data_IF_704776091635
#
_entry.id   IF_704776091635
#
_cell.length_a   1.000
_cell.length_b   1.000
_cell.length_c   1.000
_cell.angle_alpha   90.00
_cell.angle_beta   90.00
_cell.angle_gamma   90.00
#
_symmetry.space_group_name_H-M   'P 1'
#
loop_
_entity.id
_entity.type
_entity.pdbx_description
1 polymer ?
#
# COMPACT_ATOMS: atom_id res chain seq x y z
N UNK A 1 63.56 15.65 -15.51
CA UNK A 1 64.19 15.11 -14.15
C UNK A 1 64.30 13.64 -15.60
N UNK A 2 65.87 13.12 -15.82
CA UNK A 2 66.21 11.76 -16.47
C UNK A 2 65.96 10.89 -14.85
N UNK A 3 65.07 10.19 -15.24
CA UNK A 3 64.66 8.74 -14.29
C UNK A 3 65.94 7.72 -14.55
N UNK A 4 67.03 7.55 -13.62
CA UNK A 4 67.70 6.32 -13.32
C UNK A 4 67.37 5.47 -13.26
N UNK A 5 67.76 3.95 -13.81
CA UNK A 5 67.27 2.94 -13.31
C UNK A 5 67.17 2.26 -11.84
N UNK A 6 68.76 3.34 -11.27
CA UNK A 6 68.54 3.17 -9.39
C UNK A 6 67.04 4.05 -9.00
N UNK A 7 66.49 4.56 -10.09
CA UNK A 7 65.25 5.42 -9.26
C UNK A 7 64.17 4.62 -9.24
N UNK A 8 63.97 4.23 -10.26
CA UNK A 8 63.05 3.04 -10.61
C UNK A 8 62.83 2.06 -9.69
N UNK A 9 64.54 1.37 -9.46
CA UNK A 9 64.00 0.35 -8.05
C UNK A 9 63.96 0.76 -6.89
N UNK A 10 64.59 2.25 -6.46
CA UNK A 10 64.02 2.70 -5.17
C UNK A 10 62.77 2.82 -4.95
N UNK A 11 61.86 3.02 -6.11
CA UNK A 11 60.20 3.37 -6.18
C UNK A 11 59.49 2.09 -5.94
N UNK A 12 60.41 0.90 -6.61
CA UNK A 12 59.73 0.08 -6.09
C UNK A 12 59.77 -0.81 -5.11
N UNK A 13 61.23 -0.86 -4.89
CA UNK A 13 61.45 -1.54 -3.53
C UNK A 13 60.52 -0.67 -1.95
N UNK A 14 60.45 0.65 -2.13
CA UNK A 14 59.66 1.25 -1.12
C UNK A 14 58.39 1.80 -1.72
N UNK A 15 57.71 0.73 -2.52
CA UNK A 15 56.72 0.85 -2.73
C UNK A 15 55.74 0.07 -1.68
N UNK A 16 54.38 0.66 -1.01
CA UNK A 16 53.89 -0.07 -0.22
C UNK A 16 53.10 -1.36 -0.78
N UNK A 17 53.79 -1.63 -1.75
CA UNK A 17 53.17 -2.90 -2.87
C UNK A 17 54.18 -4.01 -2.37
N UNK A 18 54.08 -4.91 -1.84
CA UNK A 18 54.47 -6.14 -1.76
C UNK A 18 53.89 -7.25 -2.33
N UNK A 19 54.27 -7.60 -3.40
CA UNK A 19 53.40 -9.01 -4.37
C UNK A 19 53.27 -10.32 -4.09
N UNK A 20 54.12 -10.05 -2.97
CA UNK A 20 53.54 -11.64 -2.26
C UNK A 20 53.09 -11.34 -1.11
N UNK A 21 53.03 -10.28 -0.26
CA UNK A 21 51.77 -10.19 0.67
C UNK A 21 50.30 -9.63 0.76
N UNK A 22 50.52 -8.94 -0.64
CA UNK A 22 49.12 -8.74 -1.03
C UNK A 22 48.16 -9.26 -1.63
N UNK A 23 47.35 -9.84 -0.69
CA UNK A 23 46.11 -10.54 -1.83
C UNK A 23 45.36 -9.90 -2.41
N UNK A 24 45.16 -10.48 -3.59
CA UNK A 24 44.20 -9.46 -4.63
C UNK A 24 42.91 -9.99 -4.02
N UNK A 25 42.42 -8.37 -4.69
CA UNK A 25 40.92 -8.75 -4.66
C UNK A 25 40.43 -9.39 -5.54
N UNK A 26 39.41 -10.43 -4.54
CA UNK A 26 38.30 -11.10 -5.32
C UNK A 26 37.95 -10.43 -6.72
N UNK A 27 37.54 -11.52 -7.79
CA UNK A 27 37.12 -11.03 -9.39
C UNK A 27 35.61 -10.48 -8.92
N UNK A 28 35.11 -9.53 -9.82
CA UNK A 28 33.99 -8.70 -9.39
C UNK A 28 32.95 -8.99 -10.71
N UNK A 29 33.54 -10.28 -11.52
CA UNK A 29 32.62 -10.46 -12.87
C UNK A 29 31.31 -10.70 -12.77
N UNK A 30 31.37 -11.89 -11.85
CA UNK A 30 29.81 -12.63 -11.19
C UNK A 30 29.14 -11.35 -11.15
N UNK A 31 29.66 -10.51 -9.96
CA UNK A 31 28.79 -9.42 -9.34
C UNK A 31 28.41 -8.91 -10.78
N UNK A 32 29.17 -8.33 -11.44
CA UNK A 32 28.70 -7.11 -12.35
C UNK A 32 27.97 -8.03 -13.97
N UNK A 33 28.17 -9.18 -14.20
CA UNK A 33 27.40 -10.25 -15.29
C UNK A 33 25.72 -10.60 -14.27
N UNK A 34 25.79 -10.39 -12.46
CA UNK A 34 24.23 -10.58 -12.45
C UNK A 34 23.31 -8.96 -12.34
N UNK A 35 24.58 -8.02 -12.12
CA UNK A 35 23.63 -6.64 -12.51
C UNK A 35 23.20 -6.24 -13.75
N UNK A 36 23.78 -6.87 -14.74
CA UNK A 36 23.95 -6.76 -16.19
C UNK A 36 22.52 -7.78 -16.65
N UNK A 37 22.42 -8.81 -16.18
CA UNK A 37 21.64 -9.67 -16.35
C UNK A 37 19.95 -9.20 -16.07
N UNK A 38 20.13 -8.51 -14.57
CA UNK A 38 18.98 -7.77 -14.20
C UNK A 38 18.07 -6.41 -14.42
N UNK A 39 19.68 -5.53 -15.71
CA UNK A 39 19.47 -4.50 -15.92
C UNK A 39 19.28 -4.53 -17.28
N UNK A 40 19.60 -5.65 -18.13
CA UNK A 40 19.68 -5.88 -19.56
C UNK A 40 18.35 -5.30 -20.38
N UNK A 41 16.85 -5.09 -19.23
CA UNK A 41 15.90 -4.42 -20.09
C UNK A 41 15.75 -2.86 -19.92
N UNK A 42 17.03 -2.25 -19.60
CA UNK A 42 17.03 -0.94 -19.19
C UNK A 42 17.31 -0.09 -20.79
N UNK A 43 17.10 1.31 -20.53
CA UNK A 43 17.88 2.07 -21.54
C UNK A 43 18.99 2.44 -21.45
N UNK A 44 20.00 2.79 -22.52
CA UNK A 44 21.19 3.50 -22.65
C UNK A 44 22.17 2.99 -21.37
N UNK A 45 22.53 3.94 -20.65
CA UNK A 45 23.89 3.60 -19.86
C UNK A 45 23.05 2.68 -18.88
N UNK A 46 22.01 2.71 -17.80
CA UNK A 46 21.74 2.14 -17.32
C UNK A 46 21.66 0.35 -17.49
N UNK A 47 22.03 0.18 -18.95
CA UNK A 47 22.09 -1.24 -19.43
C UNK A 47 23.60 -1.37 -19.74
N UNK A 48 24.40 -0.71 -19.77
CA UNK A 48 25.31 -0.73 -20.87
C UNK A 48 26.52 -0.55 -19.31
N UNK A 49 26.56 0.11 -18.29
CA UNK A 49 27.41 0.87 -17.29
C UNK A 49 27.17 0.54 -16.07
N UNK A 50 27.82 0.03 -15.54
CA UNK A 50 28.00 -0.99 -14.07
C UNK A 50 27.64 0.52 -13.07
N UNK A 51 27.82 2.02 -13.00
CA UNK A 51 27.41 3.10 -12.27
C UNK A 51 25.75 3.10 -12.75
N UNK A 52 25.70 3.33 -14.26
CA UNK A 52 24.25 3.40 -14.56
C UNK A 52 23.41 2.35 -14.19
N UNK A 53 23.57 1.43 -14.09
CA UNK A 53 23.04 -0.08 -13.59
C UNK A 53 22.58 -0.07 -11.75
N UNK A 54 23.67 0.27 -11.22
CA UNK A 54 23.38 0.74 -9.84
C UNK A 54 22.36 1.55 -8.96
N UNK A 55 22.79 2.75 -10.08
CA UNK A 55 21.61 3.58 -9.84
C UNK A 55 20.16 3.35 -9.89
N UNK A 56 19.94 2.36 -10.72
CA UNK A 56 19.22 2.05 -11.68
C UNK A 56 18.23 0.66 -10.37
N UNK A 57 18.82 0.24 -10.58
CA UNK A 57 18.53 -1.21 -9.68
C UNK A 57 17.92 -0.42 -7.80
N UNK A 58 19.09 0.30 -7.49
CA UNK A 58 18.73 0.93 -6.02
C UNK A 58 17.16 1.76 -6.12
N UNK A 59 16.73 2.77 -7.23
CA UNK A 59 15.60 3.03 -7.58
C UNK A 59 14.32 1.95 -7.71
N UNK A 60 14.87 1.12 -8.75
CA UNK A 60 13.48 -0.06 -8.86
C UNK A 60 13.41 -0.95 -7.27
N UNK A 61 13.90 -1.30 -6.28
CA UNK A 61 14.00 -1.50 -5.39
C UNK A 61 13.22 -0.52 -4.50
N UNK A 62 13.57 0.41 -4.75
CA UNK A 62 12.67 1.33 -3.35
C UNK A 62 11.27 1.45 -4.23
N UNK A 63 11.24 1.93 -5.83
CA UNK A 63 9.64 1.62 -5.48
C UNK A 63 9.22 0.30 -6.09
N UNK A 64 9.87 -0.76 -5.70
CA UNK A 64 8.97 -1.87 -6.03
C UNK A 64 8.68 -2.03 -4.26
N UNK A 65 9.02 -1.45 -3.20
CA UNK A 65 8.68 -1.53 -1.83
C UNK A 65 7.84 -0.38 -1.42
N UNK A 66 7.32 0.33 -2.18
CA UNK A 66 6.52 1.90 -2.29
C UNK A 66 5.20 0.98 -2.60
N UNK A 67 5.44 0.52 -3.77
CA UNK A 67 4.14 -0.20 -4.72
C UNK A 67 3.68 -1.19 -4.31
N UNK A 68 4.32 -2.18 -3.28
CA UNK A 68 3.87 -3.16 -2.84
C UNK A 68 2.89 -2.76 -1.73
N UNK A 69 3.13 -1.46 -0.39
CA UNK A 69 2.39 -0.78 0.25
C UNK A 69 1.48 -0.58 -0.06
N UNK A 70 1.42 0.45 -1.44
CA UNK A 70 0.43 0.97 -1.87
C UNK A 70 -0.11 0.33 -2.67
N UNK A 71 -0.75 -1.09 -3.36
CA UNK A 71 -0.98 -1.68 -3.97
C UNK A 71 -2.44 -2.06 -3.14
N UNK A 72 -2.62 -2.33 -1.90
CA UNK A 72 -3.47 -3.02 -0.99
C UNK A 72 -4.30 -1.66 -0.82
N UNK A 73 -4.33 -0.41 -1.06
CA UNK A 73 -4.52 0.84 -0.47
C UNK A 73 -5.43 0.93 -1.83
N UNK A 74 -4.83 1.16 -3.12
CA UNK A 74 -5.05 1.28 -4.37
C UNK A 74 -6.41 0.24 -4.97
N UNK A 75 -6.07 -0.88 -4.49
CA UNK A 75 -6.85 -2.14 -4.43
C UNK A 75 -8.49 -1.72 -3.79
N UNK A 76 -8.17 -1.30 -2.47
CA UNK A 76 -9.55 -0.61 -1.92
C UNK A 76 -10.36 0.66 -2.46
N UNK A 77 -9.39 1.29 -2.79
CA UNK A 77 -9.24 2.79 -3.57
C UNK A 77 -10.50 1.98 -4.81
N UNK A 78 -10.09 1.58 -5.75
CA UNK A 78 -10.77 1.41 -6.59
C UNK A 78 -12.01 0.44 -6.34
N UNK A 79 -12.00 -0.46 -5.61
CA UNK A 79 -13.18 -1.47 -4.88
C UNK A 79 -14.37 -0.55 -4.68
N UNK A 80 -13.92 0.66 -3.61
CA UNK A 80 -15.01 1.63 -3.34
C UNK A 80 -15.49 2.45 -4.53
N UNK A 81 -14.66 3.17 -4.83
CA UNK A 81 -15.44 3.57 -6.24
C UNK A 81 -16.40 3.44 -7.08
N UNK A 82 -15.68 1.42 -7.58
CA UNK A 82 -16.79 0.44 -7.91
C UNK A 82 -18.17 0.13 -7.41
N UNK A 83 -17.96 0.12 -6.05
CA UNK A 83 -19.93 -0.11 -5.41
C UNK A 83 -20.03 1.26 -5.53
N UNK A 84 -19.82 2.52 -5.27
CA UNK A 84 -20.19 4.39 -5.24
C UNK A 84 -21.02 3.98 -6.60
N UNK A 85 -20.38 3.98 -7.42
CA UNK A 85 -20.76 3.54 -8.98
C UNK A 85 -22.33 2.65 -9.21
N UNK A 86 -21.92 1.79 -8.62
CA UNK A 86 -23.23 0.53 -8.31
C UNK A 86 -24.32 0.98 -7.67
N UNK A 87 -23.91 1.45 -6.61
CA UNK A 87 -25.18 1.89 -5.37
C UNK A 87 -25.45 3.53 -6.54
N UNK A 88 -25.05 4.36 -6.89
CA UNK A 88 -25.52 5.35 -7.80
C UNK A 88 -27.11 4.69 -8.98
N UNK A 89 -26.94 3.26 -9.61
CA UNK A 89 -27.49 3.08 -10.44
C UNK A 89 -28.76 2.72 -9.59
N UNK A 90 -29.35 2.33 -7.85
CA UNK A 90 -29.98 2.26 -7.20
C UNK A 90 -30.30 3.60 -6.33
N UNK A 91 -29.54 4.50 -6.42
CA UNK A 91 -29.80 6.08 -5.83
C UNK A 91 -29.84 5.92 -4.25
N UNK A 92 -28.53 5.04 -3.94
CA UNK A 92 -28.21 4.90 -2.55
C UNK A 92 -26.50 5.50 -2.32
N UNK A 93 -26.53 6.80 -1.64
CA UNK A 93 -25.11 7.00 -1.14
C UNK A 93 -24.66 6.25 -0.61
N UNK A 94 -22.87 5.72 -0.58
CA UNK A 94 -21.89 4.78 -0.53
C UNK A 94 -21.95 4.92 1.77
N UNK A 95 -21.95 6.34 1.84
CA UNK A 95 -22.17 6.88 3.39
C UNK A 95 -22.87 6.08 4.26
N UNK A 96 -24.33 6.15 3.54
CA UNK A 96 -25.82 5.73 3.99
C UNK A 96 -25.37 4.05 3.82
N UNK A 97 -25.01 3.45 2.74
CA UNK A 97 -25.56 2.14 2.55
C UNK A 97 -24.17 1.46 3.63
N UNK A 98 -22.98 1.73 3.62
CA UNK A 98 -22.00 1.81 4.69
C UNK A 98 -22.18 1.53 6.25
N UNK A 99 -22.80 2.75 6.29
CA UNK A 99 -23.31 2.60 7.81
C UNK A 99 -24.38 1.67 8.21
N UNK A 100 -25.51 1.30 7.91
CA UNK A 100 -26.73 0.51 7.16
C UNK A 100 -25.99 -1.30 7.37
N UNK A 101 -25.04 -1.36 6.50
CA UNK A 101 -24.40 -2.80 6.74
C UNK A 101 -23.47 -2.93 8.50
N UNK A 102 -22.88 -1.77 8.54
CA UNK A 102 -22.34 -1.81 9.97
C UNK A 102 -23.16 -1.84 11.08
N UNK A 103 -24.41 -1.10 11.51
CA UNK A 103 -25.41 -1.34 12.34
C UNK A 103 -25.90 -3.06 12.09
N UNK A 104 -26.48 -3.74 10.36
CA UNK A 104 -27.03 -5.27 10.22
C UNK A 104 -25.77 -5.73 10.65
N UNK A 105 -24.61 -5.63 10.85
CA UNK A 105 -23.17 -6.53 11.75
C UNK A 105 -23.08 -7.25 10.37
N UNK A 106 -23.17 -6.64 8.69
CA UNK A 106 -22.54 -7.12 7.95
C UNK A 106 -21.32 -6.67 7.73
N UNK A 107 -20.14 -7.58 7.80
CA UNK A 107 -18.81 -7.60 7.65
C UNK A 107 -18.47 -7.56 6.68
N UNK A 108 -18.82 -7.26 5.04
CA UNK A 108 -18.35 -7.57 3.76
C UNK A 108 -17.21 -6.14 3.79
N UNK A 109 -16.14 -6.38 2.98
CA UNK A 109 -14.76 -5.77 2.27
C UNK A 109 -15.71 -4.68 1.27
N UNK A 110 -14.73 -4.01 0.22
CA UNK A 110 -15.41 -3.12 -0.47
C UNK A 110 -15.13 -3.57 -1.66
N UNK A 111 -13.64 -4.60 -1.65
CA UNK A 111 -13.44 -5.52 -2.78
C UNK A 111 -13.93 -6.69 -2.71
N UNK A 112 -15.25 -7.35 -1.83
CA UNK A 112 -16.33 -8.63 -1.69
C UNK A 112 -17.28 -7.81 -2.60
N UNK A 113 -17.93 -6.63 -2.06
CA UNK A 113 -18.46 -5.68 -2.72
C UNK A 113 -19.19 -5.12 -3.88
N UNK A 114 -17.67 -5.26 -5.00
CA UNK A 114 -17.48 -4.78 -5.93
C UNK A 114 -17.23 -6.00 -6.67
N UNK A 115 -16.95 -6.82 -5.91
CA UNK A 115 -17.07 -8.31 -6.96
C UNK A 115 -19.04 -8.94 -7.12
N UNK A 116 -19.34 -8.41 -6.19
CA UNK A 116 -20.86 -8.90 -5.81
C UNK A 116 -21.29 -8.34 -6.92
N UNK A 117 -21.51 -6.86 -7.21
CA UNK A 117 -21.91 -5.53 -7.74
C UNK A 117 -22.04 -6.23 -9.25
N UNK A 118 -20.51 -6.78 -10.06
CA UNK A 118 -20.02 -6.80 -11.23
C UNK A 118 -20.83 -8.59 -11.39
N UNK A 119 -20.53 -9.50 -10.55
CA UNK A 119 -21.04 -10.95 -11.20
C UNK A 119 -22.41 -11.21 -10.55
N UNK A 120 -23.11 -10.88 -9.63
CA UNK A 120 -23.76 -10.92 -8.98
C UNK A 120 -24.61 -9.69 -8.51
N UNK A 121 -25.29 -9.56 -9.66
CA UNK A 121 -25.96 -7.98 -9.17
C UNK A 121 -27.21 -8.05 -8.29
N UNK A 122 -28.16 -9.58 -8.75
CA UNK A 122 -29.26 -9.64 -7.77
C UNK A 122 -28.75 -9.78 -6.25
N UNK A 123 -27.37 -10.60 -6.03
CA UNK A 123 -27.12 -10.68 -4.75
C UNK A 123 -26.98 -9.22 -4.03
N UNK A 124 -26.14 -8.34 -5.11
CA UNK A 124 -25.78 -6.66 -4.52
C UNK A 124 -26.79 -5.92 -4.50
N UNK A 125 -28.03 -5.85 -5.51
CA UNK A 125 -29.54 -5.94 -5.22
C UNK A 125 -30.43 -5.62 -3.66
N UNK A 126 -30.17 -6.87 -2.94
CA UNK A 126 -31.15 -7.71 -1.90
C UNK A 126 -30.04 -7.07 -0.72
N UNK A 127 -28.79 -6.67 -1.15
CA UNK A 127 -28.54 -6.22 0.12
C UNK A 127 -28.19 -4.68 0.20
N UNK A 128 -29.12 -3.70 -0.68
CA UNK A 128 -29.31 -2.10 -1.38
C UNK A 128 -30.69 -2.36 -0.69
N UNK A 129 -31.34 -2.91 -1.38
CA UNK A 129 -33.07 -3.46 -0.60
C UNK A 129 -32.77 -3.30 1.33
N UNK A 130 -32.39 -4.29 1.48
CA UNK A 130 -32.06 -4.07 3.20
C UNK A 130 -31.52 -2.91 3.50
N UNK A 131 -30.48 -2.55 3.09
CA UNK A 131 -30.11 -1.30 3.47
C UNK A 131 -31.10 0.27 3.48
N UNK A 132 -31.79 0.31 1.93
CA UNK A 132 -32.96 1.35 1.90
C UNK A 132 -33.23 1.10 2.78
N UNK A 133 -33.97 0.30 3.30
CA UNK A 133 -35.10 -0.06 3.98
C UNK A 133 -35.03 0.68 6.07
N UNK A 134 -33.47 -0.16 5.78
CA UNK A 134 -32.94 0.18 7.42
C UNK A 134 -32.83 2.22 7.10
N UNK A 135 -32.50 2.73 6.45
CA UNK A 135 -31.81 4.09 6.52
C UNK A 135 -33.29 4.41 6.41
N UNK A 136 -34.27 3.68 5.65
CA UNK A 136 -35.90 4.87 6.01
C UNK A 136 -36.60 4.46 7.57
N UNK A 137 -36.29 3.33 8.30
CA UNK A 137 -36.83 3.02 9.77
C UNK A 137 -35.80 3.93 10.94
N UNK A 138 -34.60 4.37 10.44
CA UNK A 138 -33.89 4.78 11.50
C UNK A 138 -34.63 6.98 10.47
N UNK A 139 -35.37 7.11 9.22
CA UNK A 139 -35.85 8.32 9.45
C UNK A 139 -34.76 9.04 8.95
N UNK A 140 -34.12 8.21 7.84
CA UNK A 140 -33.01 8.93 7.07
C UNK A 140 -33.74 9.44 5.21
N UNK A 141 -33.63 10.56 4.52
CA UNK A 141 -33.98 10.46 3.28
C UNK A 141 -33.26 9.88 2.57
N UNK A 142 -33.97 8.69 1.87
CA UNK A 142 -33.65 8.02 0.95
C UNK A 142 -34.94 7.69 -0.19
N UNK A 143 -34.31 7.32 -1.07
CA UNK A 143 -35.69 6.72 -2.58
C UNK A 143 -36.14 5.10 -2.05
N UNK A 144 -37.23 5.64 -1.78
CA UNK A 144 -38.37 4.30 -1.57
C UNK A 144 -37.96 3.12 -3.35
N UNK A 145 -37.32 2.66 -3.46
CA UNK A 145 -38.00 1.49 -4.79
C UNK A 145 -38.83 0.48 -3.95
N UNK A 146 -39.67 0.12 -5.26
CA UNK A 146 -40.53 -0.97 -4.96
C UNK A 146 -40.10 -2.42 -4.33
N UNK A 147 -38.80 -2.24 -4.90
CA UNK A 147 -38.24 -3.56 -3.89
C UNK A 147 -37.78 -3.52 -2.42
N UNK A 148 -37.96 -2.47 -1.98
CA UNK A 148 -37.33 -2.11 -0.49
C UNK A 148 -38.73 -2.80 0.20
N UNK A 149 -39.77 -2.83 0.20
CA UNK A 149 -40.79 -2.77 1.06
C UNK A 149 -41.09 -4.49 1.34
N UNK A 150 -40.70 -5.12 0.75
CA UNK A 150 -40.52 -6.25 0.25
C UNK A 150 -39.65 -7.25 1.44
N UNK A 151 -38.70 -6.42 1.71
CA UNK A 151 -37.59 -7.09 2.84
C UNK A 151 -38.51 -6.93 4.28
N UNK A 152 -38.39 -7.84 4.89
CA UNK A 152 -38.92 -7.80 6.89
C UNK A 152 -37.74 -7.86 7.15
N UNK A 153 -37.74 -7.06 8.05
CA UNK A 153 -36.88 -6.22 8.88
C UNK A 153 -37.67 -6.22 10.55
N UNK A 154 -36.67 -6.91 11.18
CA UNK A 154 -37.21 -7.21 12.67
C UNK A 154 -36.35 -6.30 13.72
N UNK A 155 -36.74 -5.54 14.45
CA UNK A 155 -36.21 -4.35 15.57
C UNK A 155 -34.88 -5.37 16.35
N UNK A 156 -34.65 -6.55 16.41
CA UNK A 156 -33.65 -7.08 17.04
C UNK A 156 -32.51 -7.14 15.70
N UNK A 157 -32.82 -7.23 14.84
CA UNK A 157 -31.61 -7.21 13.84
C UNK A 157 -30.50 -6.50 13.66
N UNK A 158 -31.16 -5.14 14.15
CA UNK A 158 -30.02 -4.17 13.76
C UNK A 158 -29.60 -3.69 15.45
N UNK A 159 -27.84 -3.53 15.70
CA UNK A 159 -27.17 -3.17 16.60
C UNK A 159 -26.59 -1.74 16.41
N UNK A 160 -25.65 -1.32 17.81
CA UNK A 160 -24.91 -0.34 17.47
C UNK A 160 -23.63 -1.12 16.65
N UNK A 161 -23.11 -0.03 15.46
CA UNK A 161 -22.03 -0.80 15.10
C UNK A 161 -21.28 -1.14 15.45
N UNK A 162 -19.80 -2.32 15.58
CA UNK A 162 -18.80 -2.77 15.61
C UNK A 162 -18.10 -1.90 16.09
N UNK A 163 -17.39 -1.55 17.82
CA UNK A 163 -15.99 -0.74 17.77
C UNK A 163 -15.09 -0.86 16.85
N UNK A 164 -14.47 0.00 16.45
CA UNK A 164 -13.48 0.18 15.51
C UNK A 164 -12.48 0.52 16.12
N UNK A 165 -11.47 -1.01 16.18
CA UNK A 165 -10.03 -1.14 16.86
C UNK A 165 -9.78 0.58 17.32
N UNK A 166 -9.35 1.24 16.21
CA UNK A 166 -8.76 2.74 16.48
C UNK A 166 -9.45 3.74 15.42
N UNK A 167 -9.81 4.71 17.03
CA UNK A 167 -10.99 5.71 16.66
C UNK A 167 -9.90 6.91 17.03
N UNK A 168 -10.06 7.48 15.53
CA UNK A 168 -8.75 8.97 15.21
C UNK A 168 -10.14 9.86 15.52
N UNK A 169 -9.64 10.67 16.48
CA UNK A 169 -10.52 12.10 17.00
C UNK A 169 -10.64 12.65 15.83
N UNK A 170 -11.61 13.58 15.63
CA UNK A 170 -12.34 14.09 14.95
C UNK A 170 -11.87 16.00 15.54
N UNK A 171 -10.99 16.45 14.34
CA UNK A 171 -10.59 17.63 14.67
C UNK A 171 -8.66 17.74 14.61
N UNK A 172 -8.37 18.96 15.25
CA UNK A 172 -7.04 19.28 15.70
C UNK A 172 -6.59 17.87 16.86
N UNK A 173 -5.89 17.24 16.68
CA UNK A 173 -5.86 15.87 17.46
C UNK A 173 -4.89 16.57 18.92
N UNK A 174 -5.78 16.53 20.01
CA UNK A 174 -5.27 17.41 21.11
C UNK A 174 -3.94 16.79 21.39
N UNK A 175 -3.54 16.22 20.92
CA UNK A 175 -2.22 14.87 21.12
C UNK A 175 -1.10 16.10 21.01
N UNK A 176 -1.35 17.20 20.53
CA UNK A 176 -0.66 18.40 20.77
C UNK A 176 -0.52 19.13 22.29
N UNK A 177 -1.53 19.28 22.65
CA UNK A 177 -1.63 19.50 24.01
C UNK A 177 -1.10 19.18 25.24
N UNK A 178 -1.19 17.56 24.76
CA UNK A 178 -0.10 16.99 26.24
C UNK A 178 1.18 17.09 25.47
N UNK A 179 2.31 17.37 26.65
CA UNK A 179 3.55 17.37 25.90
C UNK A 179 4.17 15.56 26.19
N UNK A 180 4.82 15.36 25.26
CA UNK A 180 4.99 14.32 25.67
C UNK A 180 5.83 13.62 26.82
N UNK A 181 5.66 12.92 27.33
CA UNK A 181 6.32 12.34 28.86
C UNK A 181 7.65 11.77 28.41
N UNK A 182 8.70 11.96 29.08
CA UNK A 182 10.33 11.93 29.01
C UNK A 182 10.45 10.42 29.48
N UNK A 183 10.85 9.35 28.50
CA UNK A 183 10.61 7.87 28.39
C UNK A 183 11.79 7.68 30.07
N UNK A 184 11.20 6.67 30.54
CA UNK A 184 11.53 6.28 32.13
C UNK A 184 12.81 4.97 31.50
N UNK A 185 14.09 5.58 32.39
CA UNK A 185 15.16 4.51 32.60
C UNK A 185 14.73 2.84 31.82
N UNK A 186 13.71 2.23 32.84
CA UNK A 186 13.40 0.97 31.93
C UNK A 186 12.47 1.06 30.85
N UNK A 187 11.94 1.64 30.16
CA UNK A 187 11.70 2.10 28.50
C UNK A 187 12.36 2.32 27.39
N UNK A 188 13.67 2.18 27.85
CA UNK A 188 14.89 2.45 26.89
C UNK A 188 15.11 0.31 26.24
#
# INVERSE_FOLDING_TARGET
MKVTSASLLRRVLNSPHDAYTVIPKPDIWMTRERLAKFTAWQYASERNTVKGAYRKQNKIFHYLDMQRRDEQRLEKHYSRERVDAALEEHELEYKHFRNMLGEAHILLDNVVLSQLAIYEPKSFKSLVSLAKQMAIEEGRTVTSDAGSTTVMTEYGLFGEPYDITVRFPRGSAENHTKMPSKLKVHEY
#
